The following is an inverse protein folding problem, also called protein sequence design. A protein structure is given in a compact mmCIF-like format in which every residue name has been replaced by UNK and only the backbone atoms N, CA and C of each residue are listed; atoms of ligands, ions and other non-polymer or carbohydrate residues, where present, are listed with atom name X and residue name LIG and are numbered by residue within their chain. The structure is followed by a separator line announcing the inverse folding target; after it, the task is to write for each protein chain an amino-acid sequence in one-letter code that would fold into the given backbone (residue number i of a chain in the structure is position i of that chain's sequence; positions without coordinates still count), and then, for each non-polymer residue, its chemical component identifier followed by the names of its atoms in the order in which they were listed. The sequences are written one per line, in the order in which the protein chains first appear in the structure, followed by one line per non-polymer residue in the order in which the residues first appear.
data_IF_010821618367
#
_entry.id   IF_010821618367
#
_cell.length_a   1.000
_cell.length_b   1.000
_cell.length_c   1.000
_cell.angle_alpha   90.00
_cell.angle_beta   90.00
_cell.angle_gamma   90.00
#
_symmetry.space_group_name_H-M   'P 1'
#
loop_
_entity.id
_entity.type
_entity.pdbx_description
1 polymer ?
#
# COMPACT_ATOMS: atom_id res chain seq x y z
N UNK A 1 -20.25 -10.31 -5.28
CA UNK A 1 -19.55 -11.60 -5.69
C UNK A 1 -18.05 -11.10 -6.03
N UNK A 2 -16.92 -11.24 -5.18
CA UNK A 2 -15.91 -11.26 -5.48
C UNK A 2 -15.38 -11.56 -6.80
N UNK A 3 -14.61 -10.84 -7.73
CA UNK A 3 -14.27 -11.07 -8.67
C UNK A 3 -12.77 -10.11 -9.41
N UNK A 4 -12.19 -10.43 -10.25
CA UNK A 4 -10.49 -9.67 -10.74
C UNK A 4 -11.01 -7.96 -11.12
N UNK A 5 -11.79 -7.94 -11.28
CA UNK A 5 -11.64 -6.35 -11.23
C UNK A 5 -12.00 -5.78 -9.87
N UNK A 6 -12.61 -6.43 -8.82
CA UNK A 6 -12.38 -5.58 -7.72
C UNK A 6 -11.81 -5.98 -6.95
N UNK A 7 -10.48 -6.79 -7.40
CA UNK A 7 -9.17 -6.55 -6.72
C UNK A 7 -7.60 -5.90 -7.10
N UNK A 8 -8.00 -6.01 -8.57
CA UNK A 8 -7.27 -5.59 -9.49
C UNK A 8 -7.19 -3.50 -9.21
N UNK A 9 -8.58 -3.00 -9.10
CA UNK A 9 -9.11 -1.80 -8.96
C UNK A 9 -8.37 -1.14 -7.15
N UNK A 10 -8.52 -1.75 -6.20
CA UNK A 10 -8.47 -1.10 -5.16
C UNK A 10 -6.30 -1.44 -5.56
N UNK A 11 -5.83 -2.39 -5.92
CA UNK A 11 -4.41 -2.59 -6.31
C UNK A 11 -3.60 -1.81 -6.98
N UNK A 12 -4.55 -1.58 -8.04
CA UNK A 12 -3.85 -0.05 -8.90
C UNK A 12 -3.89 1.46 -8.17
N UNK A 13 -4.70 1.18 -7.58
CA UNK A 13 -5.04 2.45 -6.54
C UNK A 13 -4.07 2.82 -5.62
N UNK A 14 -3.53 1.71 -4.99
CA UNK A 14 -2.41 1.68 -3.87
C UNK A 14 -1.51 1.92 -4.16
N UNK A 15 -1.27 0.97 -5.56
CA UNK A 15 0.63 1.14 -6.33
C UNK A 15 0.81 2.92 -6.63
N UNK A 16 -0.46 3.15 -7.00
CA UNK A 16 0.38 4.48 -7.97
C UNK A 16 0.32 5.56 -6.72
N UNK A 17 -0.17 5.48 -5.63
CA UNK A 17 -0.20 6.49 -4.23
C UNK A 17 1.07 5.89 -3.79
N UNK A 18 1.43 4.47 -3.83
CA UNK A 18 2.68 4.05 -3.10
C UNK A 18 4.17 4.81 -3.82
N UNK A 19 3.88 4.37 -4.91
CA UNK A 19 5.13 5.13 -6.15
C UNK A 19 5.08 6.67 -6.17
N UNK A 20 3.78 7.52 -5.52
CA UNK A 20 3.95 8.42 -5.92
C UNK A 20 4.85 9.36 -4.68
N UNK A 21 4.21 8.75 -3.72
CA UNK A 21 4.89 8.56 -2.28
C UNK A 21 6.75 8.43 -1.83
N UNK A 22 6.70 7.44 -2.10
CA UNK A 22 7.91 6.80 -2.50
C UNK A 22 8.99 7.82 -3.11
N UNK A 23 9.18 8.73 -4.32
CA UNK A 23 9.41 10.02 -4.62
C UNK A 23 9.58 11.07 -3.94
N UNK A 24 8.03 11.33 -3.70
CA UNK A 24 7.56 12.57 -2.83
C UNK A 24 8.57 12.73 -1.71
N UNK A 25 8.81 11.96 -0.89
CA UNK A 25 8.88 11.57 0.59
C UNK A 25 10.64 12.40 0.69
N UNK A 26 11.57 11.89 -0.14
CA UNK A 26 12.72 11.64 -0.42
C UNK A 26 13.25 13.03 -1.00
N UNK A 27 11.82 13.45 -1.96
CA UNK A 27 11.75 15.00 -2.50
C UNK A 27 11.74 16.43 -1.83
N UNK A 28 11.21 15.84 -0.52
CA UNK A 28 10.66 16.76 0.78
C UNK A 28 11.49 16.90 2.08
N UNK A 29 12.48 15.92 2.19
CA UNK A 29 13.79 15.90 3.20
C UNK A 29 14.52 16.21 2.39
N UNK A 30 15.04 16.74 1.23
CA UNK A 30 15.71 17.31 1.19
C UNK A 30 15.68 18.43 0.21
N UNK A 31 14.64 18.94 0.09
CA UNK A 31 13.93 20.14 0.08
C UNK A 31 14.06 21.02 1.43
N UNK A 32 13.99 20.08 2.64
CA UNK A 32 13.98 20.72 3.79
C UNK A 32 15.30 20.74 4.50
N UNK A 33 16.39 19.75 4.07
CA UNK A 33 17.65 19.92 4.10
C UNK A 33 18.53 20.92 3.40
N UNK A 34 18.11 21.51 2.42
CA UNK A 34 18.87 22.35 1.67
C UNK A 34 18.68 24.27 1.75
N UNK A 35 17.25 24.49 2.79
CA UNK A 35 17.08 25.67 3.05
C UNK A 35 17.06 25.92 4.78
N UNK A 36 17.68 26.73 4.93
CA UNK A 36 17.45 27.45 6.37
C UNK A 36 16.27 28.26 6.16
N UNK A 37 15.77 28.68 5.28
CA UNK A 37 14.29 29.54 5.22
C UNK A 37 13.84 30.08 3.61
N UNK A 38 14.15 29.64 2.87
CA UNK A 38 13.81 29.77 1.67
C UNK A 38 12.47 28.55 0.80
N UNK A 39 11.70 29.58 0.27
CA UNK A 39 10.35 29.01 -0.38
C UNK A 39 10.74 27.76 -0.93
N UNK A 40 9.64 25.96 -0.75
CA UNK A 40 10.01 24.84 -1.55
C UNK A 40 10.67 25.33 -3.18
N UNK A 41 10.61 24.25 -3.43
CA UNK A 41 11.18 23.87 -5.26
C UNK A 41 9.39 24.13 -5.93
N UNK A 42 9.40 25.06 -6.74
CA UNK A 42 8.29 25.40 -7.37
C UNK A 42 7.49 23.87 -7.85
N UNK A 43 8.38 22.89 -8.19
CA UNK A 43 8.12 21.41 -8.61
C UNK A 43 7.42 20.64 -7.07
N UNK A 44 8.10 21.07 -5.93
CA UNK A 44 7.30 20.68 -5.04
C UNK A 44 5.91 21.03 -4.51
N UNK A 45 5.93 22.31 -4.62
CA UNK A 45 4.62 22.94 -4.51
C UNK A 45 3.29 22.53 -5.52
N UNK A 46 4.12 22.47 -6.57
CA UNK A 46 2.71 21.49 -8.03
C UNK A 46 2.41 20.20 -7.21
N UNK A 47 3.39 19.29 -6.64
CA UNK A 47 3.14 18.09 -6.23
C UNK A 47 2.23 18.06 -4.82
N UNK A 48 2.11 18.89 -4.15
CA UNK A 48 1.40 19.28 -3.10
C UNK A 48 0.35 20.00 -3.58
N UNK A 49 0.12 20.79 -4.20
CA UNK A 49 -0.76 21.28 -4.75
C UNK A 49 -1.97 20.17 -5.57
N UNK A 50 -1.02 19.21 -6.50
CA UNK A 50 -2.01 18.31 -7.14
C UNK A 50 -2.42 17.31 -6.13
N UNK A 51 -1.61 16.73 -4.86
CA UNK A 51 -1.91 15.48 -4.38
C UNK A 51 -3.80 16.44 -3.17
N UNK A 52 -3.03 17.56 -3.12
CA UNK A 52 -4.82 18.17 -2.45
C UNK A 52 -6.10 18.22 -3.31
N UNK A 53 -5.88 18.62 -4.76
CA UNK A 53 -6.53 18.60 -5.71
C UNK A 53 -7.47 17.04 -6.02
N UNK A 54 -6.37 16.50 -5.69
CA UNK A 54 -6.47 14.67 -5.88
C UNK A 54 -7.14 14.29 -4.69
N UNK A 55 -6.86 14.68 -3.40
CA UNK A 55 -7.78 14.29 -2.13
C UNK A 55 -8.90 15.08 -2.08
N UNK A 56 -9.46 16.08 -2.49
CA UNK A 56 -10.33 17.02 -2.50
C UNK A 56 -11.56 16.42 -3.66
N UNK A 57 -11.12 15.97 -4.39
CA UNK A 57 -11.68 15.57 -5.56
C UNK A 57 -11.96 14.01 -5.30
N UNK A 58 -11.48 13.19 -4.37
CA UNK A 58 -12.12 11.86 -3.96
C UNK A 58 -12.50 12.41 -2.76
N UNK A 59 -12.54 13.11 -1.91
CA UNK A 59 -13.02 13.45 -0.77
C UNK A 59 -14.73 13.63 -0.74
N UNK A 60 -15.25 14.68 -2.33
CA UNK A 60 -16.56 14.50 -2.78
C UNK A 60 -17.18 13.92 -3.59
N UNK A 61 -16.68 12.70 -3.95
CA UNK A 61 -16.53 11.59 -4.59
C UNK A 61 -17.35 10.50 -3.33
N UNK A 62 -17.04 10.34 -2.26
CA UNK A 62 -17.14 9.51 -1.52
C UNK A 62 -17.37 10.40 0.08
N UNK A 63 -18.00 9.93 1.22
CA UNK A 63 -18.54 10.48 2.26
C UNK A 63 -17.23 9.52 3.60
N UNK A 64 -16.64 8.69 2.87
CA UNK A 64 -15.63 8.00 3.88
C UNK A 64 -14.32 8.36 3.18
N UNK A 65 -13.32 9.02 2.44
CA UNK A 65 -12.27 9.88 1.85
C UNK A 65 -11.46 9.90 2.84
N UNK A 66 -11.63 10.53 3.77
CA UNK A 66 -10.45 11.03 4.98
C UNK A 66 -10.02 9.47 5.79
N UNK A 67 -10.44 8.59 5.22
CA UNK A 67 -10.37 6.78 5.64
C UNK A 67 -8.76 6.76 6.17
N UNK A 68 -7.85 6.98 4.93
CA UNK A 68 -6.45 6.12 4.44
C UNK A 68 -5.50 6.66 6.02
N UNK A 69 -6.26 8.21 6.91
CA UNK A 69 -5.39 8.44 8.28
C UNK A 69 -5.85 8.32 9.25
N UNK A 70 -7.08 7.71 9.80
CA UNK A 70 -7.56 7.15 10.87
C UNK A 70 -7.33 5.73 11.03
N UNK A 71 -6.12 5.82 11.62
CA UNK A 71 -5.15 4.71 12.36
C UNK A 71 -6.11 3.55 12.47
N UNK A 72 -7.16 3.71 13.80
CA UNK A 72 -8.43 2.82 14.30
C UNK A 72 -9.30 2.75 13.36
N UNK A 73 -9.77 2.98 12.44
CA UNK A 73 -10.63 3.12 11.03
C UNK A 73 -9.82 1.80 10.17
N UNK A 74 -8.63 2.19 10.23
CA UNK A 74 -7.73 0.99 9.10
C UNK A 74 -7.81 -0.58 10.20
N UNK A 75 -7.05 -0.36 11.22
CA UNK A 75 -7.67 -1.53 12.41
C UNK A 75 -8.62 -2.39 12.50
N UNK A 76 -9.47 -1.49 12.59
CA UNK A 76 -11.04 -2.15 12.61
C UNK A 76 -11.58 -2.52 11.31
N UNK A 77 -11.19 -1.87 10.01
CA UNK A 77 -11.50 -2.90 8.52
C UNK A 77 -10.64 -3.81 8.71
N UNK A 78 -9.68 -3.99 9.12
CA UNK A 78 -8.51 -5.03 8.98
C UNK A 78 -9.28 -6.46 10.01
N UNK A 79 -9.63 -5.91 11.09
CA UNK A 79 -10.37 -6.80 11.70
C UNK A 79 -11.42 -7.61 11.27
N UNK A 80 -12.43 -6.47 10.92
CA UNK A 80 -13.30 -7.43 9.81
C UNK A 80 -13.00 -7.90 8.86
N UNK A 81 -11.78 -7.41 7.81
CA UNK A 81 -11.70 -8.50 7.18
C UNK A 81 -10.97 -9.99 7.68
N UNK A 82 -10.45 -10.10 8.74
CA UNK A 82 -10.10 -11.14 9.49
C UNK A 82 -11.18 -11.79 9.36
N UNK A 83 -12.48 -11.67 10.06
CA UNK A 83 -13.09 -12.41 10.13
C UNK A 83 -14.18 -12.73 8.73
N UNK A 84 -14.41 -11.82 8.23
CA UNK A 84 -14.71 -12.01 6.60
C UNK A 84 -13.94 -13.75 5.98
N UNK A 85 -12.94 -13.34 6.16
CA UNK A 85 -12.16 -14.85 5.52
C UNK A 85 -11.77 -15.86 6.31
N UNK A 86 -12.45 -16.07 7.16
CA UNK A 86 -11.87 -17.47 8.48
C UNK A 86 -12.61 -18.68 7.92
N UNK A 87 -13.23 -18.81 7.09
CA UNK A 87 -14.17 -19.91 6.69
C UNK A 87 -14.16 -20.31 5.23
N UNK A 88 -12.68 -19.45 4.70
CA UNK A 88 -12.78 -19.67 2.80
C UNK A 88 -11.61 -21.10 2.88
N UNK A 89 -11.42 -21.39 1.58
CA UNK A 89 -10.41 -22.39 1.44
C UNK A 89 -9.13 -22.34 1.84
N UNK A 90 -8.01 -22.78 2.16
CA UNK A 90 -6.87 -22.39 2.80
C UNK A 90 -6.08 -21.64 2.04
N UNK A 91 -5.94 -22.15 0.73
CA UNK A 91 -5.17 -20.96 -0.14
C UNK A 91 -5.40 -19.34 -0.44
N UNK A 92 -7.10 -19.41 -0.41
CA UNK A 92 -7.54 -18.04 -0.01
C UNK A 92 -7.75 -17.57 1.02
N UNK A 93 -7.88 -17.97 2.00
CA UNK A 93 -7.74 -17.67 3.57
C UNK A 93 -6.42 -16.83 4.14
N UNK A 94 -5.01 -17.81 3.03
CA UNK A 94 -3.83 -17.28 3.58
C UNK A 94 -3.16 -16.14 2.59
N UNK A 95 -3.42 -16.19 1.11
CA UNK A 95 -3.43 -14.73 0.55
C UNK A 95 -3.79 -13.73 1.13
N UNK A 96 -5.42 -13.62 1.50
CA UNK A 96 -5.52 -12.84 2.51
C UNK A 96 -5.37 -12.49 3.83
N UNK A 97 -4.59 -13.24 4.53
CA UNK A 97 -4.29 -13.47 5.61
C UNK A 97 -2.74 -12.31 5.62
N UNK A 98 -2.20 -12.95 4.41
CA UNK A 98 -0.65 -12.04 4.35
C UNK A 98 -1.11 -10.40 3.52
N UNK A 99 -2.18 -10.05 2.98
CA UNK A 99 -2.22 -8.96 2.79
C UNK A 99 -3.02 -7.94 3.67
N UNK A 100 -3.51 -9.04 5.20
CA UNK A 100 -3.62 -8.12 6.39
C UNK A 100 -2.55 -7.61 6.98
N UNK A 101 -1.23 -8.04 6.78
CA UNK A 101 -0.13 -8.00 7.52
C UNK A 101 -0.03 -6.41 6.71
N UNK A 102 0.57 -6.11 5.62
CA UNK A 102 0.38 -4.66 4.97
C UNK A 102 -0.56 -3.75 5.84
N UNK A 103 -1.92 -4.22 5.67
CA UNK A 103 -2.50 -3.06 6.26
C UNK A 103 -2.56 -3.02 7.87
N UNK A 104 -1.85 -4.06 9.02
CA UNK A 104 -1.99 -3.44 9.90
C UNK A 104 -0.75 -3.03 10.47
N UNK A 105 0.40 -3.58 9.79
CA UNK A 105 1.15 -2.50 9.51
C UNK A 105 1.25 -1.05 8.87
N UNK A 106 0.68 -0.97 8.22
CA UNK A 106 0.62 0.53 7.94
C UNK A 106 -0.36 1.10 8.91
N UNK A 107 -1.11 0.93 9.65
CA UNK A 107 -2.03 1.74 10.42
C UNK A 107 -1.48 1.13 11.27
N UNK A 108 -0.14 1.05 11.91
CA UNK A 108 0.36 1.07 13.29
C UNK A 108 1.47 2.14 12.88
N UNK A 109 2.02 2.04 11.52
CA UNK A 109 2.59 3.20 10.98
C UNK A 109 2.45 4.72 11.27
N UNK A 110 1.14 4.82 10.66
CA UNK A 110 0.15 5.83 10.93
C UNK A 110 0.02 6.51 12.14
N UNK A 111 -0.52 5.22 12.81
CA UNK A 111 -0.21 5.56 14.78
C UNK A 111 0.69 6.19 14.55
N UNK A 112 1.81 5.84 14.95
CA UNK A 112 2.94 6.02 15.24
C UNK A 112 3.73 7.70 14.75
N UNK A 113 3.22 7.82 13.71
CA UNK A 113 3.68 9.10 12.90
C UNK A 113 2.77 10.56 13.88
N UNK A 114 1.97 9.96 14.08
CA UNK A 114 0.82 11.15 15.35
C UNK A 114 2.02 11.14 16.10
N UNK A 115 3.15 10.62 16.88
CA UNK A 115 3.47 11.06 17.90
C UNK A 115 5.25 11.51 17.40
N UNK A 116 6.06 10.37 16.09
CA UNK A 116 6.81 11.17 15.55
C UNK A 116 6.72 12.04 14.58
N UNK A 117 6.21 12.95 14.13
CA UNK A 117 5.63 13.76 13.22
C UNK A 117 7.82 13.90 12.44
N UNK A 118 7.15 14.02 10.98
CA UNK A 118 7.98 14.18 10.15
C UNK A 118 9.47 13.26 10.17
N UNK A 119 9.37 12.46 10.79
CA UNK A 119 9.96 11.00 10.68
C UNK A 119 10.37 10.64 8.94
N UNK A 120 11.54 10.70 8.16
CA UNK A 120 11.70 10.75 6.93
C UNK A 120 11.33 8.82 6.74
N UNK A 121 12.13 7.80 8.16
CA UNK A 121 12.31 6.41 7.98
C UNK A 121 10.52 5.63 7.89
N UNK A 122 9.42 6.89 8.48
CA UNK A 122 8.33 5.91 9.17
C UNK A 122 7.88 6.52 7.61
N UNK A 123 7.67 7.41 7.09
CA UNK A 123 7.00 7.79 5.55
C UNK A 123 7.56 7.04 4.42
N UNK A 124 8.66 7.02 4.82
CA UNK A 124 9.62 6.03 3.47
C UNK A 124 8.78 4.18 4.28
N UNK A 125 8.80 3.78 4.95
CA UNK A 125 8.68 2.14 5.25
C UNK A 125 6.81 2.70 5.35
N UNK A 126 5.86 3.45 5.67
CA UNK A 126 4.38 3.25 5.05
C UNK A 126 4.17 3.26 3.59
N UNK A 127 4.93 3.96 3.05
CA UNK A 127 5.15 4.36 1.56
C UNK A 127 5.13 2.34 0.65
N UNK A 128 6.33 1.90 1.04
CA UNK A 128 6.60 0.36 1.16
C UNK A 128 5.89 -0.30 1.65
N UNK A 129 4.60 -0.16 2.48
CA UNK A 129 4.01 -1.03 2.89
C UNK A 129 2.71 -0.63 1.95
N UNK A 130 2.42 0.16 1.58
CA UNK A 130 1.22 0.74 0.23
C UNK A 130 1.38 0.18 -0.99
N UNK A 131 3.12 0.00 -1.30
CA UNK A 131 3.38 -0.78 -2.58
C UNK A 131 2.94 -2.25 -2.11
N UNK A 132 3.56 -2.74 -1.34
CA UNK A 132 3.23 -3.91 -0.93
C UNK A 132 1.61 -5.04 -0.69
N UNK A 133 0.35 -3.45 -0.60
CA UNK A 133 -0.61 -3.90 -0.33
C UNK A 133 -0.90 -3.60 -1.93
N UNK A 134 -0.33 -2.60 -2.72
CA UNK A 134 -1.11 -2.40 -4.19
C UNK A 134 -0.99 -3.74 -4.75
N UNK A 135 0.37 -4.40 -4.90
CA UNK A 135 0.98 -5.44 -5.59
C UNK A 135 0.19 -6.65 -4.97
N UNK A 136 0.26 -6.69 -4.16
CA UNK A 136 -0.27 -7.61 -3.00
C UNK A 136 -2.01 -8.15 -3.35
N UNK A 137 -2.71 -7.02 -3.91
CA UNK A 137 -4.30 -7.09 -4.25
C UNK A 137 -3.87 -7.56 -5.79
N UNK A 138 -3.26 -7.25 -6.74
CA UNK A 138 -2.83 -7.97 -7.93
C UNK A 138 -2.43 -9.46 -7.70
N UNK A 139 -1.64 -9.70 -7.49
CA UNK A 139 -1.85 -11.40 -6.42
C UNK A 139 -2.43 -11.92 -6.27
N UNK A 140 -3.75 -11.68 -5.34
CA UNK A 140 -4.72 -12.23 -5.09
C UNK A 140 -5.64 -12.06 -6.24
N UNK A 141 -5.64 -11.41 -7.07
CA UNK A 141 -6.52 -10.78 -8.85
C UNK A 141 -6.06 -11.86 -9.24
N UNK A 142 -5.02 -12.12 -9.97
CA UNK A 142 -4.46 -13.25 -10.60
C UNK A 142 -4.70 -14.74 -10.21
N UNK A 143 -3.90 -15.18 -8.53
CA UNK A 143 -3.99 -16.56 -8.12
C UNK A 143 -5.51 -17.10 -8.07
N UNK A 144 -6.83 -16.43 -7.56
CA UNK A 144 -8.08 -16.65 -7.45
C UNK A 144 -8.81 -16.27 -8.42
N UNK A 145 -8.81 -15.26 -9.13
CA UNK A 145 -9.03 -14.85 -10.48
C UNK A 145 -8.88 -14.79 -11.80
N UNK A 146 -7.97 -16.00 -12.15
CA UNK A 146 -7.13 -16.02 -13.18
C UNK A 146 -7.87 -15.64 -14.62
N UNK A 147 -7.32 -13.99 -15.28
CA UNK A 147 -7.58 -14.16 -16.42
C UNK A 147 -7.72 -14.65 -17.45
N UNK A 148 -8.89 -14.56 -18.15
CA UNK A 148 -8.95 -15.75 -19.57
C UNK A 148 -9.24 -17.04 -19.26
N UNK A 149 -9.44 -17.31 -18.29
CA UNK A 149 -10.36 -18.83 -17.91
C UNK A 149 -9.40 -19.87 -17.85
N UNK A 150 -7.47 -19.59 -17.55
CA UNK A 150 -6.74 -20.51 -16.98
C UNK A 150 -6.85 -21.22 -16.28
N UNK A 151 -6.27 -22.19 -15.83
CA UNK A 151 -6.61 -23.52 -14.69
C UNK A 151 -6.39 -22.73 -13.37
N UNK A 152 -7.44 -23.14 -12.82
CA UNK A 152 -7.81 -22.35 -11.50
C UNK A 152 -6.52 -23.29 -10.21
N UNK A 153 -5.96 -22.20 -9.06
CA UNK A 153 -5.01 -22.75 -8.70
C UNK A 153 -5.69 -23.83 -7.69
N UNK A 154 -4.96 -25.10 -7.33
CA UNK A 154 -5.59 -25.67 -6.38
C UNK A 154 -5.13 -25.45 -4.93
N UNK A 155 -6.30 -25.18 -4.21
CA UNK A 155 -6.89 -24.56 -2.94
C UNK A 155 -6.78 -25.41 -1.84
N UNK A 156 -6.24 -26.33 -1.74
CA UNK A 156 -5.78 -27.33 -1.10
C UNK A 156 -4.33 -27.85 -0.57
N UNK A 157 -3.89 -27.40 -2.01
CA UNK A 157 -2.46 -27.74 -2.31
C UNK A 157 -1.41 -27.09 -1.51
N UNK A 158 -0.59 -27.54 -0.43
CA UNK A 158 0.33 -26.98 0.63
C UNK A 158 1.61 -26.48 -0.30
N UNK A 159 1.72 -26.66 -1.64
CA UNK A 159 2.75 -26.01 -2.14
C UNK A 159 2.32 -24.92 -3.08
N UNK A 160 1.65 -24.44 -3.35
CA UNK A 160 0.59 -22.76 -3.52
C UNK A 160 0.89 -22.42 -2.33
N UNK A 161 0.73 -22.88 -1.06
CA UNK A 161 0.80 -21.76 0.09
C UNK A 161 1.94 -21.25 0.15
N UNK A 162 3.01 -21.90 0.23
CA UNK A 162 4.44 -22.00 0.53
C UNK A 162 5.09 -20.91 -0.51
N UNK A 163 4.56 -20.98 -1.89
CA UNK A 163 4.97 -20.59 -3.19
C UNK A 163 4.21 -18.93 -3.19
N UNK A 164 3.32 -18.72 -2.26
CA UNK A 164 2.58 -17.27 -2.38
C UNK A 164 3.02 -16.92 -0.93
N UNK A 165 3.85 -17.52 -0.34
CA UNK A 165 4.41 -16.59 1.35
C UNK A 165 5.99 -16.82 0.46
N UNK A 166 6.67 -17.09 0.17
CA UNK A 166 7.26 -16.55 -1.09
C UNK A 166 7.70 -15.46 -1.85
N UNK A 167 6.26 -15.77 -3.11
CA UNK A 167 6.07 -14.14 -3.36
C UNK A 167 6.00 -13.06 -2.93
N UNK A 168 5.20 -13.18 -1.45
CA UNK A 168 5.21 -11.87 -0.30
C UNK A 168 6.35 -11.34 0.12
N UNK A 169 7.02 -12.13 0.38
CA UNK A 169 8.57 -11.68 0.76
C UNK A 169 9.34 -11.49 -0.36
N UNK A 170 9.01 -11.66 -1.60
CA UNK A 170 9.52 -11.17 -2.82
C UNK A 170 8.94 -10.02 -3.29
N UNK A 171 7.47 -9.24 -3.24
CA UNK A 171 7.22 -8.27 -3.44
C UNK A 171 7.02 -7.39 -2.34
N UNK A 172 7.53 -7.85 -1.20
CA UNK A 172 7.85 -6.65 -0.32
C UNK A 172 9.50 -6.60 -0.55
N UNK A 173 10.61 -7.37 -0.67
CA UNK A 173 11.76 -7.07 -0.99
C UNK A 173 11.95 -6.16 -2.35
N UNK A 174 10.93 -5.77 -3.35
CA UNK A 174 11.74 -5.23 -4.12
C UNK A 174 11.09 -3.63 -4.37
N UNK A 175 9.70 -3.73 -3.26
CA UNK A 175 9.26 -2.62 -2.55
C UNK A 175 10.24 -1.96 -2.18
N UNK A 176 11.10 -2.24 -0.71
CA UNK A 176 11.86 -1.79 -0.32
C UNK A 176 12.97 -1.28 -1.21
N UNK A 177 13.46 -2.23 -2.24
CA UNK A 177 14.14 -2.15 -2.98
C UNK A 177 14.32 -0.77 -4.28
N UNK A 178 12.69 -0.77 -4.21
CA UNK A 178 12.24 0.48 -5.22
C UNK A 178 12.15 2.02 -4.29
N UNK A 179 12.10 1.85 -2.81
CA UNK A 179 11.91 3.02 -1.86
C UNK A 179 13.68 3.45 -1.58
N UNK A 180 14.92 2.44 -1.97
CA UNK A 180 15.87 2.78 -1.36
C UNK A 180 16.27 3.22 -2.96
N UNK A 181 16.58 2.45 -4.08
CA UNK A 181 16.47 3.88 -5.73
C UNK A 181 15.74 4.75 -5.46
N UNK A 182 14.64 5.15 -5.02
CA UNK A 182 14.13 6.46 -4.95
C UNK A 182 14.77 7.32 -4.01
N UNK A 183 15.35 6.89 -2.96
CA UNK A 183 16.40 7.48 -1.98
C UNK A 183 17.36 8.28 -2.41
N UNK A 184 18.09 7.58 -2.76
CA UNK A 184 18.94 7.11 -3.49
C UNK A 184 19.18 8.37 -4.85
N UNK A 185 18.27 8.25 -5.77
CA UNK A 185 18.39 8.75 -7.05
C UNK A 185 17.63 10.30 -6.96
N UNK A 186 16.98 10.53 -5.38
CA UNK A 186 16.78 12.02 -5.05
C UNK A 186 18.15 12.15 -4.10
N UNK A 187 19.35 11.76 -3.73
CA UNK A 187 20.04 12.39 -2.91
C UNK A 187 21.32 12.43 -3.84
#
# INVERSE_FOLDING_TARGET
MANFKGHALPGSFFLVFGLWWSVKYPLKYLSNRGKEKCRPSKCYQRLELIEGIVKAVFSLIGKTWSFPYNPVILLLAGLLFYYHVHNRPPLDQHIHSLLLIAIFGGSICVMIEVFLKENVILELFRSSLTILQGTWFWQIAFVLYPPGGSAEWDQKDHENIMFITMCFCWHYAVALLIMSANYFLVY
#
